data_IF_673643773150
#
_entry.id   IF_673643773150
#
_cell.length_a   1.000
_cell.length_b   1.000
_cell.length_c   1.000
_cell.angle_alpha   90.00
_cell.angle_beta   90.00
_cell.angle_gamma   90.00
#
_symmetry.space_group_name_H-M   'P 1'
#
loop_
_entity.id
_entity.type
_entity.pdbx_description
1 polymer ?
#
# COMPACT_ATOMS: atom_id res chain seq x y z
N UNK A 1 -3.02 0.03 2.24
CA UNK A 1 -1.80 0.13 1.08
C UNK A 1 -1.19 -1.88 1.40
N UNK A 2 -0.80 -2.31 0.15
CA UNK A 2 0.34 -4.10 0.44
C UNK A 2 1.71 -3.44 1.40
N UNK A 3 1.82 -4.15 2.22
CA UNK A 3 3.36 -3.88 3.18
C UNK A 3 3.93 -5.32 2.75
N UNK A 4 3.39 -6.45 2.30
CA UNK A 4 4.32 -7.59 1.78
C UNK A 4 4.09 -8.35 1.06
N UNK A 5 5.08 -9.41 0.33
CA UNK A 5 5.15 -9.83 -0.83
C UNK A 5 4.07 -11.27 -0.46
N UNK A 6 3.21 -11.48 0.55
CA UNK A 6 2.35 -12.40 0.75
C UNK A 6 1.35 -11.93 0.78
N UNK A 7 1.34 -10.97 1.16
CA UNK A 7 -0.41 -9.72 0.82
C UNK A 7 0.00 -9.40 -0.52
N UNK A 8 0.81 -9.37 -1.27
CA UNK A 8 0.88 -8.79 -2.68
C UNK A 8 0.48 -10.47 -3.57
N UNK A 9 1.06 -11.61 -3.39
CA UNK A 9 0.39 -12.74 -3.80
C UNK A 9 -0.90 -13.36 -3.85
N UNK A 10 -1.59 -12.38 -2.78
CA UNK A 10 -3.38 -12.64 -2.75
C UNK A 10 -3.58 -12.10 -3.13
N UNK A 11 -3.15 -10.55 -3.36
CA UNK A 11 -4.08 -9.44 -4.53
C UNK A 11 -3.70 -10.31 -5.70
N UNK A 12 -2.95 -10.45 -6.05
CA UNK A 12 -2.37 -11.22 -7.60
C UNK A 12 -3.60 -12.15 -7.72
N UNK A 13 -3.62 -13.46 -6.99
CA UNK A 13 -4.34 -14.32 -7.03
C UNK A 13 -6.17 -14.04 -6.59
N UNK A 14 -6.13 -13.36 -6.30
CA UNK A 14 -7.88 -12.65 -6.39
C UNK A 14 -8.12 -11.70 -7.59
N UNK A 15 -7.23 -10.92 -8.18
CA UNK A 15 -7.03 -10.21 -9.28
C UNK A 15 -7.51 -11.82 -10.55
N UNK A 16 -6.37 -12.33 -10.21
CA UNK A 16 -7.03 -13.63 -11.31
C UNK A 16 -7.84 -13.92 -11.86
N UNK A 17 -8.64 -14.49 -10.18
CA UNK A 17 -9.86 -14.84 -9.85
C UNK A 17 -11.11 -14.00 -10.13
N UNK A 18 -10.79 -13.22 -10.10
CA UNK A 18 -11.83 -11.76 -11.35
C UNK A 18 -11.85 -11.64 -12.50
N UNK A 19 -10.76 -11.62 -12.94
CA UNK A 19 -10.52 -11.87 -14.59
C UNK A 19 -10.90 -12.94 -14.83
N UNK A 20 -11.36 -14.24 -14.69
CA UNK A 20 -11.69 -15.77 -14.87
C UNK A 20 -13.05 -15.17 -14.91
N UNK A 21 -13.95 -14.47 -13.97
CA UNK A 21 -15.24 -14.60 -13.36
C UNK A 21 -15.52 -13.11 -14.31
N UNK A 22 -15.30 -12.59 -15.26
CA UNK A 22 -15.00 -11.16 -15.93
C UNK A 22 -15.19 -12.22 -17.05
N UNK A 23 -14.28 -12.78 -17.95
CA UNK A 23 -14.09 -13.28 -18.95
C UNK A 23 -15.43 -14.35 -19.20
N UNK A 24 -16.21 -15.03 -18.02
CA UNK A 24 -17.06 -16.12 -18.30
C UNK A 24 -18.57 -15.37 -18.66
N UNK A 25 -18.99 -16.55 -19.79
CA UNK A 25 -20.44 -16.04 -20.47
C UNK A 25 -21.39 -16.11 -19.10
N UNK A 26 -22.40 -14.81 -19.23
CA UNK A 26 -23.31 -14.05 -18.97
C UNK A 26 -24.57 -15.55 -18.25
N UNK A 27 -24.77 -16.11 -17.29
CA UNK A 27 -25.65 -16.60 -16.55
C UNK A 27 -26.93 -16.37 -17.55
N UNK A 28 -27.56 -18.01 -17.99
CA UNK A 28 -29.51 -17.91 -18.66
C UNK A 28 -29.96 -16.78 -17.63
N UNK A 29 -30.97 -16.20 -18.22
CA UNK A 29 -31.53 -15.41 -18.25
C UNK A 29 -31.21 -14.10 -17.64
N UNK A 30 -30.18 -13.37 -17.56
CA UNK A 30 -29.37 -12.69 -16.40
C UNK A 30 -29.61 -11.64 -17.91
N UNK A 31 -30.42 -10.68 -17.84
CA UNK A 31 -30.44 -8.81 -18.66
C UNK A 31 -29.08 -8.58 -19.43
N UNK A 32 -29.27 -8.41 -20.63
CA UNK A 32 -27.66 -8.06 -21.30
C UNK A 32 -27.23 -6.53 -20.26
N UNK A 33 -27.92 -5.76 -20.08
CA UNK A 33 -27.98 -4.46 -19.33
C UNK A 33 -27.44 -4.56 -17.79
N UNK A 34 -27.88 -5.70 -17.15
CA UNK A 34 -27.42 -6.46 -15.89
C UNK A 34 -26.12 -6.74 -16.22
N UNK A 35 -25.26 -7.84 -16.90
CA UNK A 35 -24.38 -8.39 -17.35
C UNK A 35 -23.02 -6.92 -17.63
N UNK A 36 -23.77 -6.16 -18.45
CA UNK A 36 -22.90 -4.95 -18.85
C UNK A 36 -22.77 -4.42 -17.43
N UNK A 37 -23.32 -3.92 -16.66
CA UNK A 37 -23.32 -3.19 -15.21
C UNK A 37 -21.88 -4.03 -14.26
N UNK A 38 -22.62 -5.59 -13.94
CA UNK A 38 -21.63 -6.16 -13.26
C UNK A 38 -20.49 -6.43 -13.71
N UNK A 39 -20.18 -6.25 -15.57
CA UNK A 39 -18.68 -6.34 -15.93
C UNK A 39 -17.77 -5.64 -15.65
N UNK A 40 -18.69 -4.02 -15.32
CA UNK A 40 -17.91 -2.63 -15.18
C UNK A 40 -17.28 -2.66 -13.73
N UNK A 41 -18.52 -3.30 -12.86
CA UNK A 41 -18.02 -3.45 -11.64
C UNK A 41 -17.09 -4.09 -11.03
N UNK A 42 -16.42 -5.32 -11.74
CA UNK A 42 -15.94 -6.20 -11.67
C UNK A 42 -14.44 -5.36 -12.25
N UNK A 43 -14.23 -4.94 -13.62
CA UNK A 43 -12.91 -4.33 -14.15
C UNK A 43 -12.80 -2.73 -12.80
N UNK A 44 -13.66 -2.48 -12.51
CA UNK A 44 -12.99 -1.48 -11.76
C UNK A 44 -12.30 -1.90 -10.36
N UNK A 45 -13.13 -3.03 -9.62
CA UNK A 45 -12.04 -3.49 -8.95
C UNK A 45 -11.18 -4.28 -9.20
N UNK A 46 -10.52 -5.08 -10.53
CA UNK A 46 -9.35 -5.67 -10.85
C UNK A 46 -8.39 -3.90 -11.33
N UNK A 47 -9.19 -3.13 -11.69
CA UNK A 47 -8.30 -1.54 -11.68
C UNK A 47 -7.70 -1.53 -10.20
N UNK A 48 -8.48 -1.13 -9.19
CA UNK A 48 -8.41 -0.97 -7.70
C UNK A 48 -7.03 -1.86 -7.29
N UNK A 49 -6.87 -3.16 -7.58
CA UNK A 49 -6.37 -4.28 -6.97
C UNK A 49 -5.08 -4.18 -7.78
N UNK A 50 -5.15 -3.95 -8.83
CA UNK A 50 -3.80 -3.29 -9.50
C UNK A 50 -2.94 -2.39 -8.96
N UNK A 51 -3.76 -1.29 -9.35
CA UNK A 51 -3.20 -0.18 -8.41
C UNK A 51 -2.71 -0.46 -7.18
N UNK A 52 -3.09 -0.86 -6.11
CA UNK A 52 -2.62 -1.54 -5.08
C UNK A 52 -1.14 -1.84 -4.93
N UNK A 53 -1.03 -3.51 -6.09
CA UNK A 53 0.15 -3.79 -6.63
C UNK A 53 1.28 -3.16 -6.97
N UNK A 54 0.70 -1.78 -8.12
CA UNK A 54 1.74 -1.34 -8.37
C UNK A 54 2.35 -0.43 -7.75
N UNK A 55 1.28 0.41 -6.46
CA UNK A 55 2.04 1.28 -5.21
C UNK A 55 3.00 0.22 -4.37
N UNK A 56 2.42 -1.07 -3.82
CA UNK A 56 3.92 -1.93 -3.50
C UNK A 56 5.24 -2.50 -4.36
N UNK A 57 4.87 -2.42 -5.68
CA UNK A 57 5.90 -2.76 -6.70
C UNK A 57 7.05 -1.29 -6.65
N UNK A 58 6.35 -0.43 -6.49
CA UNK A 58 6.80 1.31 -6.24
C UNK A 58 7.72 1.54 -5.57
N UNK A 59 6.65 1.23 -4.07
CA UNK A 59 7.63 1.63 -2.91
C UNK A 59 8.60 0.54 -2.54
N UNK A 60 9.22 -0.68 -3.58
CA UNK A 60 9.97 -1.79 -3.04
C UNK A 60 11.50 -0.72 -4.11
N UNK A 61 10.71 -0.13 -4.56
CA UNK A 61 11.83 0.18 -5.87
C UNK A 61 12.64 1.64 -5.76
N UNK A 62 11.34 2.12 -5.03
CA UNK A 62 11.96 3.58 -4.91
C UNK A 62 13.21 4.28 -3.84
N UNK A 63 13.99 4.77 -4.11
CA UNK A 63 15.02 5.91 -3.33
C UNK A 63 14.61 6.45 -2.17
N UNK A 64 14.70 6.12 -1.40
CA UNK A 64 14.43 6.53 -0.13
C UNK A 64 14.56 8.41 0.16
N UNK A 65 15.79 8.89 -0.45
CA UNK A 65 16.13 10.40 -0.62
C UNK A 65 14.99 10.88 -1.61
N UNK A 66 14.24 10.15 -2.32
CA UNK A 66 13.55 11.27 -3.11
C UNK A 66 12.05 11.14 -3.19
N UNK A 67 11.46 10.60 -1.62
CA UNK A 67 10.46 10.26 -1.03
C UNK A 67 9.53 11.78 -0.74
N UNK A 68 8.56 11.62 -1.74
CA UNK A 68 7.76 12.62 -1.99
C UNK A 68 6.09 12.73 -1.54
N UNK A 69 5.69 13.37 -0.93
CA UNK A 69 4.55 12.98 -0.25
C UNK A 69 3.09 14.48 -0.17
N UNK A 70 1.98 14.53 -0.93
CA UNK A 70 1.32 15.48 -1.28
C UNK A 70 0.58 15.99 0.35
N UNK A 71 0.26 14.60 0.96
CA UNK A 71 -0.92 14.98 2.22
C UNK A 71 -0.41 14.38 3.70
N UNK A 72 -0.44 14.24 4.79
CA UNK A 72 -0.33 14.30 5.56
C UNK A 72 -0.60 12.65 6.18
N UNK A 73 -1.71 12.19 5.50
CA UNK A 73 -1.72 10.73 4.98
C UNK A 73 -0.71 9.83 4.28
N UNK A 74 -0.12 10.06 3.19
CA UNK A 74 0.75 10.08 2.76
C UNK A 74 1.88 9.74 3.53
N UNK A 75 2.23 10.69 4.24
CA UNK A 75 3.35 11.23 4.51
C UNK A 75 3.64 10.18 6.40
N UNK A 76 2.46 9.73 6.26
CA UNK A 76 2.16 8.24 7.49
C UNK A 76 2.80 7.35 6.84
N UNK A 77 2.44 6.87 6.13
CA UNK A 77 3.05 5.61 5.46
C UNK A 77 4.27 5.77 5.18
N UNK A 78 5.49 6.71 5.49
CA UNK A 78 6.87 6.52 5.22
C UNK A 78 7.55 5.53 5.94
N UNK A 79 7.50 5.29 6.92
CA UNK A 79 7.69 3.93 7.56
C UNK A 79 7.41 2.98 6.88
N UNK A 80 6.43 2.89 5.72
CA UNK A 80 6.32 1.49 5.19
C UNK A 80 7.21 1.60 3.79
N UNK A 81 7.05 2.60 2.99
CA UNK A 81 8.06 2.89 2.11
C UNK A 81 9.29 2.72 2.23
N UNK A 82 10.07 3.36 3.43
CA UNK A 82 11.22 3.24 4.17
C UNK A 82 11.84 1.46 4.15
N UNK A 83 11.09 0.89 4.40
CA UNK A 83 11.01 -0.87 5.08
C UNK A 83 11.26 -1.40 3.75
N UNK A 84 9.78 -0.97 2.83
CA UNK A 84 10.33 -1.94 1.39
C UNK A 84 10.82 -1.73 0.92
N UNK A 85 11.60 -0.42 0.73
CA UNK A 85 12.68 -0.13 -0.30
C UNK A 85 13.96 -0.29 0.34
N UNK A 86 14.08 -0.02 1.25
CA UNK A 86 15.47 -1.05 2.31
C UNK A 86 15.18 -2.16 2.01
N UNK A 87 14.59 -3.28 1.46
CA UNK A 87 13.93 -4.71 1.55
C UNK A 87 13.87 -5.23 2.34
N UNK A 88 13.46 -4.42 3.70
CA UNK A 88 13.73 -4.85 4.92
C UNK A 88 12.60 -5.97 5.29
N UNK A 89 12.80 -6.94 6.13
CA UNK A 89 11.96 -7.74 6.99
C UNK A 89 10.85 -6.80 8.06
N UNK A 90 9.98 -7.23 8.36
CA UNK A 90 9.22 -6.54 9.71
C UNK A 90 10.15 -6.32 11.06
N UNK A 91 10.82 -8.06 11.14
CA UNK A 91 12.33 -8.27 12.62
C UNK A 91 13.09 -7.20 12.48
N UNK A 92 13.71 -7.26 11.08
CA UNK A 92 14.60 -6.17 10.80
C UNK A 92 14.61 -5.02 11.17
N UNK A 93 13.26 -3.87 10.74
CA UNK A 93 13.04 -3.02 10.68
C UNK A 93 12.59 -2.92 11.94
N UNK A 94 11.77 -3.13 13.02
CA UNK A 94 11.33 -3.17 14.29
C UNK A 94 12.40 -3.38 14.97
N UNK A 95 13.94 -4.23 14.59
CA UNK A 95 15.09 -3.69 15.75
C UNK A 95 15.55 -2.85 15.58
N UNK A 96 15.63 -2.08 14.42
CA UNK A 96 16.46 -0.78 13.96
C UNK A 96 15.79 0.28 14.40
N UNK A 97 14.85 0.52 14.72
CA UNK A 97 13.63 1.33 15.21
C UNK A 97 13.14 1.42 16.57
N UNK A 98 13.54 0.31 17.38
CA UNK A 98 13.25 -0.27 18.65
C UNK A 98 12.10 -0.67 19.08
N UNK A 99 11.26 -1.24 18.12
CA UNK A 99 10.06 -1.91 18.54
C UNK A 99 9.67 -3.03 18.47
N UNK A 100 9.02 -3.68 19.27
CA UNK A 100 8.68 -4.96 18.91
C UNK A 100 7.88 -5.62 17.83
N UNK A 101 8.43 -6.57 16.93
CA UNK A 101 7.46 -7.67 15.98
C UNK A 101 6.36 -6.80 15.61
N UNK A 102 5.29 -7.49 16.64
CA UNK A 102 4.02 -7.37 17.11
C UNK A 102 4.03 -5.89 16.78
N UNK A 103 3.98 -5.06 17.30
CA UNK A 103 4.26 -3.71 17.40
C UNK A 103 3.85 -3.09 16.09
N UNK A 104 4.83 -3.11 15.24
CA UNK A 104 5.10 -2.91 13.99
C UNK A 104 4.28 -3.55 13.08
N UNK A 105 3.64 -4.86 13.57
CA UNK A 105 2.50 -5.07 12.42
C UNK A 105 1.14 -4.41 12.51
N UNK A 106 1.03 -4.20 13.88
CA UNK A 106 -0.24 -3.00 14.11
C UNK A 106 -0.25 -1.81 13.59
N UNK A 107 0.96 -0.76 13.68
CA UNK A 107 1.33 -0.10 12.89
C UNK A 107 0.98 0.02 11.64
N UNK A 108 2.11 -0.99 10.65
CA UNK A 108 1.50 -0.88 9.64
C UNK A 108 0.36 -1.51 9.10
N UNK A 109 -0.55 -2.15 9.44
CA UNK A 109 -1.97 -2.91 9.45
C UNK A 109 -2.77 -1.10 9.63
N UNK A 110 -2.23 -0.31 10.40
CA UNK A 110 -3.27 0.59 10.46
C UNK A 110 -2.86 1.90 9.84
N UNK A 111 -1.84 1.86 8.69
CA UNK A 111 -0.54 2.61 8.22
C UNK A 111 -0.25 3.57 9.05
N UNK A 112 0.16 3.74 10.20
CA UNK A 112 0.98 4.58 11.04
C UNK A 112 -0.08 5.62 11.32
N UNK A 113 -1.78 5.87 11.08
CA UNK A 113 -2.39 7.08 11.59
C UNK A 113 -2.60 6.82 13.55
N UNK A 114 -2.27 5.75 14.03
CA UNK A 114 -2.32 5.67 15.62
C UNK A 114 -0.89 5.72 16.16
N UNK A 115 -0.40 5.54 15.15
CA UNK A 115 1.38 5.20 15.87
C UNK A 115 1.71 6.83 16.57
N UNK A 116 2.82 6.52 17.58
CA UNK A 116 3.13 7.89 18.40
C UNK A 116 3.82 8.56 17.44
N UNK A 117 4.32 9.90 17.45
CA UNK A 117 4.75 10.86 16.84
C UNK A 117 6.46 10.28 16.59
N UNK A 118 6.73 9.53 18.02
CA UNK A 118 8.74 9.16 18.43
C UNK A 118 8.59 8.20 17.52
N UNK A 119 8.01 7.40 16.90
CA UNK A 119 8.14 5.85 16.08
C UNK A 119 8.52 6.81 14.73
N UNK A 120 7.87 7.72 14.22
CA UNK A 120 7.95 8.44 13.00
C UNK A 120 9.50 8.93 12.94
N UNK A 121 9.57 9.76 14.27
CA UNK A 121 11.07 10.42 14.16
C UNK A 121 11.95 9.64 14.81
N UNK A 122 11.89 8.07 14.92
CA UNK A 122 12.88 7.53 15.20
C UNK A 122 13.54 6.82 13.97
N UNK A 123 12.07 6.44 12.89
CA UNK A 123 12.56 6.36 11.40
C UNK A 123 13.06 7.01 10.94
N UNK A 124 13.20 8.73 10.51
CA UNK A 124 13.88 9.53 10.25
C UNK A 124 15.16 9.54 10.88
N UNK A 125 15.54 9.51 12.09
CA UNK A 125 16.81 9.57 12.77
C UNK A 125 17.35 8.25 12.37
N UNK A 126 17.19 6.94 12.23
CA UNK A 126 17.76 5.67 11.82
C UNK A 126 17.87 5.93 10.32
N UNK A 127 17.19 6.73 9.71
CA UNK A 127 17.51 6.21 8.28
C UNK A 127 18.19 7.83 8.13
N UNK A 128 18.58 8.50 8.49
CA UNK A 128 19.37 10.10 8.02
C UNK A 128 18.29 10.89 7.44
N UNK A 129 17.13 10.74 7.28
CA UNK A 129 15.96 11.22 6.90
C UNK A 129 15.71 12.41 7.21
N UNK A 130 15.39 13.92 6.35
CA UNK A 130 14.70 14.98 6.77
C UNK A 130 13.37 15.40 6.37
N UNK A 131 12.58 15.73 6.86
CA UNK A 131 11.12 16.17 6.36
C UNK A 131 11.24 17.56 6.00
N UNK A 132 10.44 18.14 4.98
CA UNK A 132 10.30 19.69 4.62
C UNK A 132 9.35 19.38 3.93
N UNK A 133 8.32 20.79 4.62
CA UNK A 133 6.83 20.86 3.70
C UNK A 133 7.14 22.04 3.25
N UNK A 134 6.05 22.27 2.35
CA UNK A 134 5.81 23.65 1.30
C UNK A 134 4.46 23.45 1.81
N UNK A 135 3.94 25.43 1.84
CA UNK A 135 1.99 24.89 1.75
C UNK A 135 2.45 25.92 0.99
N UNK A 136 1.31 25.06 -0.55
CA UNK A 136 0.73 25.45 -1.64
C UNK A 136 -0.76 26.19 -1.35
N UNK A 137 -1.67 26.81 -1.60
CA UNK A 137 -3.28 27.45 -2.00
C UNK A 137 -3.58 26.59 -2.54
N UNK A 138 -4.61 25.78 -2.19
CA UNK A 138 -5.07 24.59 -2.74
C UNK A 138 -6.29 25.15 -3.92
N UNK A 139 -5.87 24.89 -5.50
CA UNK A 139 -6.46 25.49 -6.42
C UNK A 139 -7.81 24.75 -6.48
#
# INVERSE_FOLDING_TARGET
MITSKQQKNRVLKQISTLEERMAAPAKPGVPPYMARVSKAQLRERIAQLQAEVAEFDQACQADINDLEFENLSEMFKLPIKVRLATGQTIPQFARKINVSPSTLKRYEALEYANAPAEVLQTVLKTYGLTVSGHTSEAA
#
